data_IF_534378384759
#
_entry.id   IF_534378384759
#
_cell.length_a   1.000
_cell.length_b   1.000
_cell.length_c   1.000
_cell.angle_alpha   90.00
_cell.angle_beta   90.00
_cell.angle_gamma   90.00
#
_symmetry.space_group_name_H-M   'P 1'
#
loop_
_entity.id
_entity.type
_entity.pdbx_description
1 polymer ?
#
# COMPACT_ATOMS: atom_id res chain seq x y z
N UNK A 1 64.61 19.12 9.20
CA UNK A 1 64.03 18.06 8.92
C UNK A 1 62.27 17.68 9.95
N UNK A 2 62.48 18.13 10.98
CA UNK A 2 61.34 18.35 11.91
C UNK A 2 60.69 19.02 11.68
N UNK A 3 61.06 20.25 11.64
CA UNK A 3 59.62 21.49 11.53
C UNK A 3 58.76 21.00 9.75
N UNK A 4 59.20 20.58 8.88
CA UNK A 4 58.41 20.19 7.59
C UNK A 4 57.60 19.29 8.15
N UNK A 5 57.65 18.52 8.99
CA UNK A 5 57.16 17.14 9.28
C UNK A 5 55.16 18.03 9.90
N UNK A 6 55.85 18.74 10.42
CA UNK A 6 54.89 19.11 11.71
C UNK A 6 54.11 20.16 10.70
N UNK A 7 54.37 20.49 9.63
CA UNK A 7 53.52 21.78 8.95
C UNK A 7 52.48 20.39 7.65
N UNK A 8 53.17 19.80 7.11
CA UNK A 8 52.34 18.37 6.60
C UNK A 8 51.39 17.73 7.10
N UNK A 9 51.64 17.67 8.56
CA UNK A 9 50.58 17.12 9.27
C UNK A 9 49.46 18.01 10.01
N UNK A 10 49.76 19.39 9.88
CA UNK A 10 48.87 20.30 9.86
C UNK A 10 47.63 20.81 8.64
N UNK A 11 48.56 20.55 7.00
CA UNK A 11 47.56 20.72 5.94
C UNK A 11 46.61 19.18 5.62
N UNK A 12 47.39 18.22 6.70
CA UNK A 12 46.32 17.30 6.23
C UNK A 12 45.01 17.01 7.17
N UNK A 13 45.13 17.99 8.33
CA UNK A 13 43.89 17.87 9.62
C UNK A 13 43.14 18.99 8.79
N UNK A 14 43.27 19.89 7.99
CA UNK A 14 42.52 21.20 7.62
C UNK A 14 41.68 20.57 6.32
N UNK A 15 41.52 19.16 5.74
CA UNK A 15 40.78 19.21 4.93
C UNK A 15 39.50 18.06 5.12
N UNK A 16 39.30 17.82 6.73
CA UNK A 16 37.76 16.99 7.40
C UNK A 16 37.11 17.69 7.79
N UNK A 17 35.88 18.76 7.21
CA UNK A 17 35.27 19.29 7.56
C UNK A 17 34.21 20.31 7.04
N UNK A 18 34.07 19.32 5.63
CA UNK A 18 32.56 20.13 4.61
C UNK A 18 32.28 19.34 3.98
N UNK A 19 31.18 18.31 5.16
CA UNK A 19 30.00 17.76 4.87
C UNK A 19 29.05 19.56 4.32
N UNK A 20 29.12 19.86 3.21
CA UNK A 20 28.08 20.08 2.47
C UNK A 20 26.93 18.98 2.58
N UNK A 21 25.79 19.25 3.56
CA UNK A 21 24.74 18.76 3.38
C UNK A 21 24.31 19.61 2.38
N UNK A 22 24.41 18.93 0.91
CA UNK A 22 23.72 20.04 0.19
C UNK A 22 21.92 19.52 0.51
N UNK A 23 21.88 20.50 0.69
CA UNK A 23 20.17 21.29 0.65
C UNK A 23 19.53 21.23 -0.51
N UNK A 24 19.16 20.71 -1.27
CA UNK A 24 18.86 20.36 -2.78
C UNK A 24 17.27 21.68 -2.23
N UNK A 25 17.50 22.70 -2.45
CA UNK A 25 16.32 23.70 -2.75
C UNK A 25 15.73 23.65 -3.26
N UNK A 26 14.31 23.25 -3.59
CA UNK A 26 13.71 23.33 -4.38
C UNK A 26 14.07 23.97 -5.78
N UNK A 27 14.44 23.33 -6.55
CA UNK A 27 13.90 24.11 -7.70
C UNK A 27 13.39 25.39 -8.07
N UNK A 28 14.05 26.88 -7.80
CA UNK A 28 13.26 27.69 -8.06
C UNK A 28 13.08 28.12 -9.59
N UNK A 29 11.65 27.26 -9.73
CA UNK A 29 10.86 27.28 -10.81
C UNK A 29 9.78 28.36 -9.96
N UNK A 30 9.65 29.42 -8.96
CA UNK A 30 9.20 30.18 -8.37
C UNK A 30 7.56 29.62 -7.98
N UNK A 31 7.89 28.24 -7.52
CA UNK A 31 6.25 27.92 -7.22
C UNK A 31 6.55 27.76 -6.06
N UNK A 32 5.59 27.80 -4.81
CA UNK A 32 5.64 27.46 -3.87
C UNK A 32 5.46 26.04 -3.28
N UNK A 33 5.62 25.58 -2.32
CA UNK A 33 5.85 24.35 -1.82
C UNK A 33 3.84 23.53 -1.51
N UNK A 34 3.19 24.55 -1.19
CA UNK A 34 1.45 24.53 -1.63
C UNK A 34 1.28 24.76 -2.90
N UNK A 35 1.93 25.06 -3.66
CA UNK A 35 1.12 24.76 -5.40
C UNK A 35 1.47 23.84 -6.27
N UNK A 36 2.71 23.52 -5.15
CA UNK A 36 3.66 22.70 -6.07
C UNK A 36 2.78 20.67 -5.91
N UNK A 37 2.55 21.18 -3.84
CA UNK A 37 1.75 19.63 -3.78
C UNK A 37 0.38 19.93 -4.22
N UNK A 38 -0.62 20.90 -4.31
CA UNK A 38 -1.63 20.90 -4.81
C UNK A 38 -1.99 21.05 -6.77
N UNK A 39 -0.62 20.51 -7.49
CA UNK A 39 -0.66 20.65 -8.42
C UNK A 39 -0.97 18.96 -8.92
N UNK A 40 -0.95 18.40 -7.67
CA UNK A 40 -1.28 16.57 -8.40
C UNK A 40 -2.39 16.96 -7.73
N UNK A 41 -3.70 16.29 -8.49
CA UNK A 41 -4.89 15.46 -8.04
C UNK A 41 -4.39 14.65 -6.90
N UNK A 42 -3.38 13.78 -6.65
CA UNK A 42 -3.44 13.06 -5.75
C UNK A 42 -1.63 12.39 -5.31
N UNK A 43 -1.22 11.85 -4.69
CA UNK A 43 -0.08 11.15 -3.92
C UNK A 43 -0.23 9.99 -3.51
N UNK A 44 0.54 9.20 -4.50
CA UNK A 44 0.48 7.97 -4.27
C UNK A 44 1.80 7.71 -3.44
N UNK A 45 1.25 6.83 -1.75
CA UNK A 45 2.52 6.60 -0.77
C UNK A 45 2.99 5.27 -1.15
N UNK A 46 4.41 5.37 -1.93
CA UNK A 46 4.91 4.11 -2.43
C UNK A 46 6.10 3.37 -0.97
N UNK A 47 4.65 3.06 0.15
CA UNK A 47 5.83 2.30 1.10
C UNK A 47 6.50 1.60 1.45
N UNK A 48 7.23 0.57 0.40
CA UNK A 48 7.87 -0.24 0.08
C UNK A 48 9.20 0.80 0.18
N UNK A 49 9.26 1.83 -0.60
CA UNK A 49 10.89 2.65 -0.55
C UNK A 49 10.57 3.45 1.19
N UNK A 50 10.00 3.83 1.71
CA UNK A 50 10.22 4.51 3.46
C UNK A 50 10.86 3.68 3.97
N UNK A 51 11.89 4.91 4.10
CA UNK A 51 13.38 4.46 5.02
C UNK A 51 13.26 4.84 6.56
N UNK A 52 13.86 4.74 7.41
CA UNK A 52 14.26 4.92 8.94
C UNK A 52 13.25 3.76 9.29
N UNK A 53 13.00 3.65 11.09
CA UNK A 53 12.71 3.21 12.14
C UNK A 53 11.31 3.43 12.30
N UNK A 54 11.15 4.70 12.21
CA UNK A 54 9.79 5.42 12.97
C UNK A 54 8.73 5.43 12.14
N UNK A 55 7.40 6.04 12.29
CA UNK A 55 6.21 5.49 12.13
C UNK A 55 5.36 7.17 11.82
N UNK A 56 4.83 7.14 10.92
CA UNK A 56 3.79 8.37 10.84
C UNK A 56 2.06 7.32 11.08
N UNK A 57 1.63 7.11 11.66
CA UNK A 57 0.47 6.54 11.63
C UNK A 57 -0.87 6.87 10.72
N UNK A 58 -1.17 7.62 9.84
CA UNK A 58 -1.79 7.78 8.86
C UNK A 58 -1.21 7.86 7.83
N UNK A 59 0.28 7.84 7.38
CA UNK A 59 1.08 7.56 6.30
C UNK A 59 1.29 6.21 6.19
N UNK A 60 1.54 5.60 7.27
CA UNK A 60 1.68 4.35 7.07
C UNK A 60 0.24 3.77 6.67
N UNK A 61 -0.70 3.73 6.45
CA UNK A 61 -2.21 3.38 6.35
C UNK A 61 -2.72 3.37 4.96
N UNK A 62 -2.25 5.03 4.62
CA UNK A 62 -2.56 5.92 3.49
C UNK A 62 -1.94 5.22 1.80
N UNK A 63 -3.48 4.79 1.01
CA UNK A 63 -2.32 4.42 -0.14
C UNK A 63 -2.42 5.44 -1.08
N UNK A 64 -3.11 6.53 -0.59
CA UNK A 64 -2.85 8.16 -1.71
C UNK A 64 -3.55 9.06 -0.55
N UNK A 65 -2.49 10.06 -0.91
CA UNK A 65 -3.03 11.51 0.10
C UNK A 65 -3.48 12.30 -0.95
N UNK A 66 -4.07 13.40 -1.06
CA UNK A 66 -4.17 14.66 -1.68
C UNK A 66 -4.17 16.14 -0.99
N UNK A 67 -4.18 17.26 -1.10
CA UNK A 67 -3.97 18.25 -0.87
C UNK A 67 -4.57 19.46 -1.49
N UNK A 68 -5.58 19.70 -1.12
CA UNK A 68 -6.67 20.61 -1.58
C UNK A 68 -7.40 21.58 -1.00
N UNK A 69 -6.95 22.99 -0.94
CA UNK A 69 -7.25 24.12 -0.57
C UNK A 69 -7.52 24.31 1.25
N UNK A 70 -6.15 23.95 1.55
CA UNK A 70 -5.40 23.79 3.19
C UNK A 70 -6.08 22.50 3.62
N UNK A 71 -6.95 21.77 3.26
CA UNK A 71 -7.35 19.95 3.50
C UNK A 71 -6.58 19.41 2.73
N UNK A 72 -6.38 17.99 3.74
CA UNK A 72 -5.90 16.81 3.50
C UNK A 72 -6.67 15.84 3.32
N UNK A 73 -6.64 15.34 2.32
CA UNK A 73 -7.31 14.10 2.08
C UNK A 73 -6.49 12.23 1.97
N UNK A 74 -7.41 11.27 2.34
CA UNK A 74 -6.42 10.21 2.50
C UNK A 74 -7.92 8.87 1.77
N UNK A 75 -6.88 7.87 0.91
CA UNK A 75 -7.38 6.90 1.03
C UNK A 75 -6.82 5.44 1.44
N UNK A 76 -7.61 4.84 2.42
CA UNK A 76 -7.03 3.86 3.39
C UNK A 76 -7.38 2.70 2.26
N UNK A 77 -8.51 2.60 1.89
CA UNK A 77 -8.59 1.40 1.00
C UNK A 77 -8.52 1.34 -0.33
N UNK A 78 -7.69 0.39 -1.13
CA UNK A 78 -7.82 0.30 -2.42
C UNK A 78 -9.13 0.02 -3.39
N UNK A 79 -10.08 -1.04 -2.69
CA UNK A 79 -10.96 -1.06 -3.54
C UNK A 79 -11.75 0.51 -3.31
N UNK A 80 -12.82 0.76 -4.26
CA UNK A 80 -13.15 1.81 -4.61
C UNK A 80 -12.23 3.16 -4.53
N UNK A 81 -11.31 3.22 -4.42
CA UNK A 81 -10.18 4.44 -4.60
C UNK A 81 -10.29 5.57 -5.55
N UNK A 82 -11.01 5.14 -6.40
CA UNK A 82 -10.88 6.08 -8.02
C UNK A 82 -12.04 6.93 -7.44
N UNK A 83 -13.50 6.00 -6.83
CA UNK A 83 -14.80 6.50 -6.50
C UNK A 83 -14.43 7.37 -5.85
N UNK A 84 -14.04 6.83 -4.21
CA UNK A 84 -13.79 7.26 -2.76
C UNK A 84 -13.50 8.95 -2.81
N UNK A 85 -14.89 10.06 -2.66
CA UNK A 85 -14.42 11.66 -2.88
C UNK A 85 -14.09 11.77 -4.33
N UNK A 86 -14.29 11.07 -5.47
CA UNK A 86 -13.72 11.68 -6.47
C UNK A 86 -12.31 11.07 -6.83
N UNK A 87 -11.81 10.08 -6.02
CA UNK A 87 -9.99 9.59 -6.09
C UNK A 87 -9.83 10.66 -5.10
N UNK A 88 -9.98 11.05 -4.68
CA UNK A 88 -9.05 12.08 -3.53
C UNK A 88 -9.19 11.31 -2.41
N UNK A 89 -9.76 10.49 -2.23
CA UNK A 89 -10.55 10.16 -0.84
C UNK A 89 -11.27 10.48 -0.03
N UNK A 90 -10.87 10.59 1.53
CA UNK A 90 -12.04 11.55 2.63
C UNK A 90 -11.24 12.01 2.91
N UNK A 91 -11.70 13.18 3.94
CA UNK A 91 -10.80 14.35 4.55
C UNK A 91 -10.26 13.68 5.61
N UNK A 92 -9.10 14.19 6.46
CA UNK A 92 -8.70 13.39 6.91
C UNK A 92 -7.95 14.40 8.35
N UNK A 93 -7.84 15.62 7.37
CA UNK A 93 -7.41 16.69 8.17
C UNK A 93 -7.12 17.91 7.77
N UNK A 94 -6.10 18.83 8.06
CA UNK A 94 -5.96 20.36 7.35
C UNK A 94 -4.29 20.11 7.05
N UNK A 95 -3.97 21.02 5.85
CA UNK A 95 -2.01 21.20 6.07
C UNK A 95 -2.14 22.77 5.85
N UNK A 96 -0.80 22.88 6.06
CA UNK A 96 -0.37 23.89 5.64
C UNK A 96 1.20 24.21 5.26
N UNK A 97 1.80 25.37 4.31
CA UNK A 97 3.42 24.54 3.72
C UNK A 97 3.72 26.20 4.10
N UNK A 98 5.36 25.96 4.64
CA UNK A 98 6.01 27.18 5.43
C UNK A 98 7.61 26.83 4.46
N UNK A 99 8.16 27.31 3.24
CA UNK A 99 9.04 27.03 2.96
C UNK A 99 8.95 25.89 2.16
N UNK A 100 10.38 24.91 2.89
CA UNK A 100 10.13 23.33 2.63
C UNK A 100 9.58 22.41 3.51
N UNK A 101 8.76 23.26 4.19
CA UNK A 101 8.13 22.55 5.57
C UNK A 101 6.68 22.57 5.46
N UNK A 102 6.12 21.16 5.34
CA UNK A 102 4.43 20.13 5.24
C UNK A 102 4.00 20.34 6.53
N UNK A 103 3.26 21.15 7.46
CA UNK A 103 2.26 20.87 8.69
C UNK A 103 1.52 20.38 8.01
N UNK A 104 0.43 19.09 8.97
CA UNK A 104 -0.38 17.90 8.61
C UNK A 104 -0.68 18.07 10.06
N UNK A 105 -2.23 18.64 10.34
CA UNK A 105 -3.03 18.22 11.27
C UNK A 105 -4.04 17.21 10.91
N UNK A 106 -3.88 16.03 11.33
CA UNK A 106 -4.68 14.84 11.26
C UNK A 106 -5.78 14.59 12.28
N UNK A 107 -7.03 14.58 11.88
CA UNK A 107 -8.24 14.32 12.59
C UNK A 107 -7.90 13.56 14.02
N UNK A 108 -7.27 12.59 14.13
CA UNK A 108 -7.04 11.71 15.11
C UNK A 108 -5.53 11.39 15.86
N UNK A 109 -4.58 11.90 14.59
CA UNK A 109 -3.08 10.77 15.19
C UNK A 109 -2.20 12.32 14.97
N UNK A 110 -3.10 13.90 15.42
CA UNK A 110 -2.69 14.86 15.49
C UNK A 110 -1.41 15.63 14.60
N UNK A 111 -1.05 16.37 15.24
CA UNK A 111 -0.11 17.50 14.54
C UNK A 111 1.51 16.89 14.05
N UNK A 112 2.25 16.68 12.60
CA UNK A 112 3.13 16.21 12.42
C UNK A 112 3.82 17.24 11.10
N UNK A 113 5.28 17.89 11.15
CA UNK A 113 5.64 18.52 10.47
C UNK A 113 6.49 17.46 9.63
N UNK A 114 6.61 17.67 8.43
CA UNK A 114 7.72 17.36 7.46
C UNK A 114 8.61 18.10 6.93
N UNK A 115 9.94 17.93 6.46
CA UNK A 115 10.77 18.19 5.78
C UNK A 115 10.87 17.80 4.44
N UNK A 116 10.11 18.46 3.34
CA UNK A 116 9.97 17.68 1.99
C UNK A 116 10.79 18.43 0.97
N UNK A 117 11.39 17.33 0.50
CA UNK A 117 12.43 17.04 -0.81
C UNK A 117 11.68 16.59 -1.60
N UNK A 118 12.03 17.57 -3.29
CA UNK A 118 11.19 17.35 -4.13
C UNK A 118 12.51 16.70 -5.09
N UNK A 119 12.02 15.37 -5.58
CA UNK A 119 13.38 14.50 -5.97
C UNK A 119 12.87 14.13 -7.90
N UNK A 120 11.95 14.91 -8.01
CA UNK A 120 11.75 14.93 -10.00
C UNK A 120 10.26 15.95 -9.70
N UNK A 121 9.96 16.08 -10.89
CA UNK A 121 8.62 16.74 -11.13
C UNK A 121 7.20 16.47 -10.57
N UNK A 122 6.95 15.15 -10.94
CA UNK A 122 5.94 14.21 -9.70
C UNK A 122 6.62 13.42 -8.51
N UNK A 123 7.94 13.68 -8.40
CA UNK A 123 8.38 12.78 -6.72
C UNK A 123 8.53 13.85 -5.58
N UNK A 124 8.43 13.80 -4.35
CA UNK A 124 8.45 13.97 -3.37
C UNK A 124 9.58 12.86 -1.95
N UNK A 125 10.02 12.78 -1.32
CA UNK A 125 9.81 12.51 -0.24
C UNK A 125 9.91 13.59 0.54
N UNK A 126 9.05 13.11 2.09
CA UNK A 126 8.63 13.66 3.18
C UNK A 126 9.34 13.20 4.16
N UNK A 127 10.82 13.74 4.90
CA UNK A 127 10.87 13.32 6.21
C UNK A 127 10.34 13.57 7.61
N UNK A 128 10.09 12.93 8.33
CA UNK A 128 9.68 13.13 10.02
C UNK A 128 11.10 13.04 10.69
N UNK A 129 11.44 13.79 10.70
CA UNK A 129 13.05 14.36 11.78
C UNK A 129 12.44 13.37 13.26
N UNK A 130 11.84 13.88 13.56
CA UNK A 130 11.40 13.14 15.17
C UNK A 130 11.55 12.10 14.98
N UNK A 131 10.24 11.57 14.15
CA UNK A 131 9.84 9.51 14.30
C UNK A 131 11.37 8.89 13.71
N UNK A 132 12.32 10.01 12.92
CA UNK A 132 13.39 8.97 11.76
C UNK A 132 13.10 7.94 11.64
N UNK A 133 12.06 8.71 10.07
CA UNK A 133 11.24 8.77 8.89
C UNK A 133 10.98 8.93 7.57
N UNK A 134 11.41 8.35 6.68
CA UNK A 134 11.51 9.70 5.08
C UNK A 134 10.42 8.25 4.47
N UNK A 135 9.11 9.12 3.80
CA UNK A 135 8.12 8.44 2.92
C UNK A 135 8.33 9.15 1.57
N UNK A 136 8.27 8.04 0.54
CA UNK A 136 8.42 8.38 -0.99
C UNK A 136 6.85 8.96 -1.66
N UNK A 137 6.25 9.76 -2.23
CA UNK A 137 5.60 10.03 -2.60
C UNK A 137 5.49 10.56 -4.31
N UNK A 138 4.42 9.94 -5.07
CA UNK A 138 4.48 10.18 -6.66
C UNK A 138 3.30 10.50 -7.09
N UNK A 139 3.42 12.09 -7.50
CA UNK A 139 1.71 12.58 -7.78
C UNK A 139 1.42 12.38 -9.25
N UNK A 140 0.19 12.32 -8.88
CA UNK A 140 -0.42 11.68 -10.71
C UNK A 140 -1.88 13.07 -10.60
N UNK A 141 -2.44 12.88 -11.75
CA UNK A 141 -3.48 13.39 -12.12
C UNK A 141 -4.42 12.25 -11.99
N UNK A 142 -5.81 12.32 -11.05
CA UNK A 142 -6.55 10.95 -10.85
C UNK A 142 -7.26 10.68 -12.80
N UNK A 143 -7.04 11.35 -13.85
CA UNK A 143 -7.30 10.63 -14.97
C UNK A 143 -6.45 9.93 -15.52
N UNK A 144 -4.75 10.15 -15.32
CA UNK A 144 -4.17 9.66 -15.56
C UNK A 144 -3.24 8.54 -14.45
N UNK A 145 -3.95 8.59 -13.34
CA UNK A 145 -3.61 6.90 -12.14
C UNK A 145 -4.13 5.97 -12.86
N UNK A 146 -2.60 4.81 -12.92
CA UNK A 146 -2.91 3.72 -13.00
C UNK A 146 -3.28 2.42 -11.95
N UNK A 147 -4.86 2.66 -11.82
CA UNK A 147 -5.77 2.00 -10.94
C UNK A 147 -5.17 0.46 -10.71
N UNK A 148 -4.88 0.06 -12.18
CA UNK A 148 -4.41 -1.09 -12.43
C UNK A 148 -2.78 -1.78 -11.57
N UNK A 149 -2.33 -0.83 -11.87
CA UNK A 149 -0.76 -1.17 -11.04
C UNK A 149 -1.00 -0.91 -9.57
N UNK A 150 -1.92 -0.19 -8.65
CA UNK A 150 -1.85 -0.02 -7.54
C UNK A 150 -2.61 -1.50 -7.29
N UNK A 151 -3.55 -2.08 -7.57
CA UNK A 151 -3.79 -3.47 -6.88
C UNK A 151 -2.87 -4.54 -7.02
N UNK A 152 -2.09 -4.56 -8.20
CA UNK A 152 -0.74 -5.48 -8.49
C UNK A 152 0.60 -5.31 -7.17
N UNK A 153 0.87 -4.23 -7.64
CA UNK A 153 1.95 -3.32 -6.32
C UNK A 153 1.32 -3.87 -4.93
N UNK A 154 0.31 -3.68 -4.83
CA UNK A 154 -0.78 -3.41 -2.97
C UNK A 154 -1.50 -5.16 -2.93
N UNK A 155 -1.48 -6.03 -3.92
CA UNK A 155 -2.00 -7.36 -4.16
C UNK A 155 -2.64 -7.86 -2.85
N UNK A 156 -1.61 -7.99 -1.60
CA UNK A 156 -1.81 -8.89 -0.73
C UNK A 156 -3.24 -7.98 -0.12
N UNK A 157 -2.92 -6.55 0.37
CA UNK A 157 -4.03 -5.77 1.00
C UNK A 157 -5.26 -5.97 0.23
N UNK A 158 -4.99 -5.60 -1.35
CA UNK A 158 -6.16 -6.07 -2.03
C UNK A 158 -7.11 -7.38 -1.93
N UNK A 159 -6.68 -8.43 -1.66
CA UNK A 159 -6.90 -9.64 -1.58
C UNK A 159 -7.85 -9.37 -0.23
N UNK A 160 -7.20 -8.53 1.21
CA UNK A 160 -7.47 -8.66 2.15
C UNK A 160 -8.95 -8.07 3.07
N UNK A 161 -9.34 -7.28 1.61
CA UNK A 161 -10.40 -5.96 1.69
C UNK A 161 -11.56 -6.70 1.61
N UNK A 162 -11.99 -7.90 1.51
CA UNK A 162 -13.12 -8.07 1.30
C UNK A 162 -13.42 -9.49 2.56
N UNK A 163 -14.42 -9.50 3.42
CA UNK A 163 -14.46 -10.53 4.58
C UNK A 163 -14.37 -12.43 3.67
N UNK A 164 -15.05 -12.12 2.41
CA UNK A 164 -14.87 -13.38 1.83
C UNK A 164 -14.69 -13.28 0.46
N UNK A 165 -14.47 -13.94 -0.11
CA UNK A 165 -14.16 -14.42 -2.25
C UNK A 165 -14.86 -15.62 -2.42
N UNK A 166 -16.08 -14.75 -3.11
CA UNK A 166 -17.23 -16.28 -3.18
C UNK A 166 -16.32 -16.41 -5.26
N UNK A 167 -16.68 -17.57 -5.10
CA UNK A 167 -16.33 -18.13 -6.38
C UNK A 167 -18.07 -17.82 -7.38
N UNK A 168 -17.93 -17.15 -8.46
CA UNK A 168 -18.56 -16.88 -9.48
C UNK A 168 -18.98 -17.52 -10.89
N UNK A 169 -17.67 -18.19 -11.14
CA UNK A 169 -17.07 -18.92 -11.94
C UNK A 169 -16.04 -19.71 -12.27
N UNK A 170 -16.30 -20.95 -13.10
CA UNK A 170 -15.79 -22.34 -13.19
C UNK A 170 -15.32 -22.18 -14.77
N UNK A 171 -14.72 -22.63 -15.70
CA UNK A 171 -13.99 -22.94 -16.35
C UNK A 171 -12.99 -23.93 -16.62
N UNK A 172 -13.35 -24.49 -17.94
CA UNK A 172 -11.94 -25.19 -18.39
C UNK A 172 -11.39 -26.49 -17.41
N UNK A 173 -10.44 -27.15 -17.60
CA UNK A 173 -9.26 -27.78 -16.97
C UNK A 173 -9.72 -29.55 -16.32
N UNK A 174 -8.83 -29.74 -16.13
CA UNK A 174 -9.44 -31.50 -15.46
C UNK A 174 -10.19 -31.39 -13.98
N UNK A 175 -10.81 -31.91 -13.45
CA UNK A 175 -10.77 -31.95 -12.20
C UNK A 175 -10.21 -32.13 -10.97
N UNK A 176 -10.26 -31.07 -10.28
CA UNK A 176 -9.19 -31.49 -9.07
C UNK A 176 -9.61 -31.08 -7.41
N UNK A 177 -8.95 -31.26 -6.75
CA UNK A 177 -9.73 -30.90 -4.82
C UNK A 177 -10.43 -29.31 -5.27
N UNK A 178 -9.63 -28.46 -5.47
CA UNK A 178 -10.03 -27.20 -5.25
C UNK A 178 -11.27 -26.79 -5.87
N UNK A 179 -11.58 -27.78 -6.91
CA UNK A 179 -13.15 -27.50 -7.12
C UNK A 179 -14.16 -27.68 -6.37
N UNK A 180 -14.02 -28.00 -5.20
CA UNK A 180 -15.27 -27.88 -3.85
C UNK A 180 -14.90 -26.54 -3.41
N UNK A 181 -13.97 -26.04 -3.62
CA UNK A 181 -13.44 -24.67 -2.56
C UNK A 181 -14.31 -23.52 -2.95
N UNK A 182 -16.06 -23.33 -2.77
CA UNK A 182 -16.59 -22.16 -3.09
C UNK A 182 -16.51 -20.88 -2.58
N UNK A 183 -15.47 -20.67 -1.68
CA UNK A 183 -15.27 -19.57 -0.60
C UNK A 183 -13.85 -19.69 -0.27
N UNK A 184 -13.17 -17.76 -0.57
CA UNK A 184 -11.67 -17.94 -0.07
C UNK A 184 -11.65 -16.32 1.05
N UNK A 185 -10.84 -16.51 2.10
CA UNK A 185 -10.15 -14.96 2.51
C UNK A 185 -9.13 -15.26 3.10
N UNK A 186 -8.57 -14.21 2.62
CA UNK A 186 -7.27 -13.90 3.18
C UNK A 186 -7.19 -12.81 4.32
N UNK A 187 -6.63 -12.85 5.33
CA UNK A 187 -6.51 -12.01 6.62
C UNK A 187 -5.52 -11.51 6.59
N UNK A 188 -5.46 -10.08 6.89
CA UNK A 188 -4.42 -9.32 7.72
C UNK A 188 -3.58 -9.68 8.97
N UNK A 189 -4.75 -10.40 9.63
CA UNK A 189 -3.99 -11.17 10.97
C UNK A 189 -2.44 -11.82 10.27
N UNK A 190 -1.27 -11.89 10.84
CA UNK A 190 -0.21 -12.67 10.61
C UNK A 190 0.09 -12.01 8.65
N UNK A 191 -0.69 -11.16 8.12
CA UNK A 191 -0.12 -11.07 6.97
C UNK A 191 -0.49 -12.31 5.50
N UNK A 192 -0.03 -12.98 5.97
CA UNK A 192 0.24 -14.54 5.22
C UNK A 192 -0.80 -15.83 5.33
N UNK A 193 -2.31 -15.33 6.63
CA UNK A 193 -2.97 -16.30 6.47
C UNK A 193 -4.36 -16.82 5.73
N UNK A 194 -4.80 -17.96 4.82
CA UNK A 194 -5.75 -18.02 4.25
C UNK A 194 -6.96 -19.13 4.59
N UNK A 195 -8.27 -19.31 3.74
CA UNK A 195 -9.14 -20.12 4.80
C UNK A 195 -10.21 -20.14 3.37
N UNK A 196 -10.31 -21.28 2.94
CA UNK A 196 -10.96 -21.52 2.72
C UNK A 196 -12.73 -22.79 2.96
N UNK A 197 -13.32 -22.56 2.16
CA UNK A 197 -15.13 -23.33 2.44
C UNK A 197 -15.27 -24.18 1.34
N UNK A 198 -16.22 -25.53 1.83
CA UNK A 198 -17.07 -25.70 1.01
C UNK A 198 -18.46 -25.51 0.65
N UNK A 199 -18.50 -24.64 1.60
CA UNK A 199 -20.14 -24.14 2.35
C UNK A 199 -21.00 -24.24 0.33
N UNK A 200 -22.35 -24.32 0.78
CA UNK A 200 -22.93 -23.99 -0.76
C UNK A 200 -22.69 -22.19 -1.19
N UNK A 201 -22.98 -21.98 -2.54
CA UNK A 201 -22.93 -20.88 -2.82
C UNK A 201 -24.03 -19.59 -2.57
N UNK A 202 -23.80 -18.48 -1.88
CA UNK A 202 -25.12 -17.23 -1.70
C UNK A 202 -24.69 -17.94 -0.03
N UNK A 203 -23.96 -18.42 0.21
CA UNK A 203 -24.11 -18.38 2.41
C UNK A 203 -24.08 -17.02 2.93
N UNK A 204 -24.51 -16.65 3.81
CA UNK A 204 -24.25 -15.64 3.85
C UNK A 204 -22.78 -15.43 5.01
N UNK A 205 -21.88 -14.49 4.35
CA UNK A 205 -20.47 -14.18 4.74
C UNK A 205 -20.16 -14.62 6.41
N UNK A 206 -20.75 -13.98 7.32
CA UNK A 206 -20.69 -14.22 8.99
C UNK A 206 -21.35 -15.85 8.93
N UNK A 207 -21.42 -16.64 8.57
CA UNK A 207 -21.59 -18.14 8.96
C UNK A 207 -21.31 -18.93 8.03
N UNK A 208 -20.25 -18.39 7.06
CA UNK A 208 -19.34 -19.23 6.63
C UNK A 208 -18.82 -20.41 7.25
N UNK A 209 -18.81 -21.88 7.26
CA UNK A 209 -17.77 -22.70 7.81
C UNK A 209 -16.19 -22.49 6.98
N UNK A 210 -15.06 -22.38 7.92
CA UNK A 210 -13.93 -22.25 7.01
C UNK A 210 -13.46 -23.57 7.32
N UNK A 211 -13.71 -24.59 6.16
CA UNK A 211 -13.18 -26.17 6.39
C UNK A 211 -11.50 -26.46 6.00
N UNK A 212 -10.79 -25.21 5.64
CA UNK A 212 -9.64 -25.31 5.77
C UNK A 212 -8.83 -23.91 6.22
N UNK A 213 -7.65 -24.29 6.76
CA UNK A 213 -6.51 -23.22 7.06
C UNK A 213 -5.47 -23.08 6.57
N UNK A 214 -4.71 -21.90 6.16
CA UNK A 214 -3.51 -22.39 5.96
C UNK A 214 -2.07 -21.11 5.41
N UNK A 215 -1.49 -20.75 4.44
CA UNK A 215 -0.48 -19.73 4.73
C UNK A 215 -0.29 -19.64 2.67
N UNK A 216 -0.67 -18.64 2.70
CA UNK A 216 -0.68 -17.89 0.88
C UNK A 216 0.69 -16.90 0.68
N UNK A 217 1.31 -17.31 -0.28
CA UNK A 217 2.28 -16.70 -0.91
C UNK A 217 2.00 -15.72 -2.22
N UNK A 218 2.58 -14.57 -2.74
CA UNK A 218 2.41 -13.68 -3.47
C UNK A 218 3.33 -13.83 -3.79
N UNK A 219 3.84 -14.24 -5.71
CA UNK A 219 5.63 -13.77 -6.10
C UNK A 219 5.18 -12.89 -7.40
N UNK A 220 5.96 -12.01 -7.75
CA UNK A 220 6.28 -11.41 -9.02
C UNK A 220 6.40 -12.07 -9.98
N UNK A 221 6.09 -12.00 -11.52
CA UNK A 221 5.99 -12.42 -12.49
C UNK A 221 7.25 -11.67 -13.47
N UNK A 222 8.56 -12.31 -14.15
CA UNK A 222 9.33 -11.29 -14.35
C UNK A 222 8.77 -10.88 -15.72
N UNK A 223 8.86 -9.70 -16.22
CA UNK A 223 7.86 -8.98 -17.73
C UNK A 223 6.96 -9.13 -17.45
N UNK A 224 5.85 -9.49 -16.52
CA UNK A 224 4.37 -9.40 -16.37
C UNK A 224 4.22 -8.35 -15.25
N UNK A 225 3.48 -6.99 -15.27
CA UNK A 225 3.12 -6.59 -14.55
C UNK A 225 1.55 -6.61 -13.42
N UNK A 226 0.86 -7.26 -14.86
CA UNK A 226 -0.29 -7.72 -14.33
C UNK A 226 -0.91 -9.39 -14.44
N UNK A 227 0.00 -9.61 -13.53
CA UNK A 227 -0.06 -11.27 -13.34
C UNK A 227 1.18 -11.71 -12.07
N UNK A 228 0.61 -12.49 -11.22
CA UNK A 228 0.83 -12.51 -9.80
C UNK A 228 1.00 -14.02 -9.74
N UNK A 229 2.23 -14.84 -9.33
CA UNK A 229 1.73 -16.38 -8.94
C UNK A 229 1.57 -16.41 -7.67
N UNK A 230 -0.05 -16.87 -7.48
CA UNK A 230 -0.06 -17.03 -6.06
C UNK A 230 -0.09 -18.90 -5.45
N UNK A 231 0.12 -18.77 -4.22
CA UNK A 231 0.43 -20.35 -3.74
C UNK A 231 -0.33 -20.16 -2.48
N UNK A 232 -1.19 -21.77 -2.42
CA UNK A 232 -2.25 -21.96 -1.41
C UNK A 232 -1.01 -22.95 -0.50
N UNK A 233 -0.80 -23.20 0.87
CA UNK A 233 -0.10 -24.12 1.78
C UNK A 233 -1.52 -24.05 2.28
N UNK A 234 -1.95 -25.53 2.41
CA UNK A 234 -2.41 -25.95 3.16
C UNK A 234 -1.95 -26.83 4.92
N UNK A 235 -2.61 -26.85 6.09
CA UNK A 235 -2.26 -27.11 7.15
C UNK A 235 -1.83 -28.35 7.12
N UNK A 236 -2.94 -29.47 5.88
CA UNK A 236 -2.70 -30.55 5.85
C UNK A 236 -1.52 -30.85 5.38
N UNK A 237 -0.49 -30.07 4.38
CA UNK A 237 0.18 -30.32 4.05
C UNK A 237 0.13 -30.70 2.06
N UNK A 238 -1.24 -29.84 1.80
CA UNK A 238 -1.52 -29.97 0.29
C UNK A 238 -0.61 -28.71 -0.18
N UNK A 239 -0.95 -28.14 -1.34
CA UNK A 239 -0.49 -27.16 -2.18
C UNK A 239 -0.89 -27.08 -3.49
N UNK A 240 -1.53 -25.80 -3.74
CA UNK A 240 -2.38 -25.19 -4.74
C UNK A 240 -1.76 -23.79 -5.36
N UNK A 241 -1.47 -24.28 -7.11
CA UNK A 241 -1.20 -22.78 -7.46
C UNK A 241 -1.59 -22.65 -8.40
N UNK A 242 -1.66 -20.77 -7.93
CA UNK A 242 -2.41 -20.18 -9.47
C UNK A 242 -1.54 -19.34 -10.17
N UNK A 243 -2.08 -18.49 -11.25
CA UNK A 243 -2.15 -17.61 -11.96
C UNK A 243 -2.95 -16.40 -11.67
N UNK A 244 -3.12 -15.71 -10.99
CA UNK A 244 -3.54 -14.68 -9.98
C UNK A 244 -3.67 -13.26 -11.23
N UNK A 245 -4.81 -13.13 -11.42
CA UNK A 245 -5.18 -11.81 -12.26
C UNK A 245 -6.14 -11.09 -11.39
N UNK A 246 -6.07 -9.63 -11.45
CA UNK A 246 -7.52 -8.83 -11.21
C UNK A 246 -7.79 -8.18 -12.10
N UNK A 247 -9.42 -8.42 -11.77
CA UNK A 247 -10.20 -7.97 -13.63
C UNK A 247 -10.78 -6.45 -13.24
N UNK A 248 -11.50 -6.09 -11.91
CA UNK A 248 -11.69 -4.96 -11.56
C UNK A 248 -11.32 -5.15 -9.80
N UNK A 249 -12.00 -3.96 -9.37
CA UNK A 249 -11.70 -3.57 -7.87
C UNK A 249 -12.41 -4.72 -6.88
N UNK A 250 -13.43 -6.01 -7.72
CA UNK A 250 -14.22 -6.58 -6.54
C UNK A 250 -14.05 -7.97 -7.15
N UNK A 251 -13.07 -8.07 -8.58
CA UNK A 251 -13.30 -9.49 -8.93
C UNK A 251 -11.69 -10.30 -9.39
N UNK A 252 -11.33 -11.09 -9.15
CA UNK A 252 -9.80 -11.69 -9.00
C UNK A 252 -10.49 -12.96 -10.11
N UNK A 253 -9.10 -13.63 -10.81
CA UNK A 253 -9.59 -14.67 -11.93
C UNK A 253 -8.07 -15.23 -11.68
N UNK A 254 -8.32 -16.86 -10.75
CA UNK A 254 -7.01 -17.61 -10.55
C UNK A 254 -6.97 -18.88 -11.68
N UNK A 255 -6.46 -19.24 -12.41
CA UNK A 255 -5.87 -19.79 -13.18
C UNK A 255 -5.39 -20.80 -12.21
N UNK A 256 -5.74 -22.14 -11.93
CA UNK A 256 -5.30 -23.34 -11.83
C UNK A 256 -3.79 -23.95 -12.31
N UNK A 257 -2.75 -23.83 -11.80
CA UNK A 257 -1.19 -24.40 -12.51
C UNK A 257 -1.56 -26.06 -13.02
N UNK A 258 -2.10 -26.79 -12.48
CA UNK A 258 -1.87 -28.22 -12.83
C UNK A 258 -3.20 -28.50 -13.77
N UNK A 259 -4.32 -28.25 -13.05
CA UNK A 259 -5.55 -29.12 -13.35
C UNK A 259 -5.60 -28.07 -14.79
N UNK A 260 -5.61 -26.30 -15.07
CA UNK A 260 -6.03 -25.99 -15.97
C UNK A 260 -6.97 -24.84 -16.05
N UNK A 261 -7.88 -25.45 -15.04
CA UNK A 261 -9.38 -24.59 -14.57
C UNK A 261 -8.96 -23.27 -14.17
N UNK A 262 -10.21 -22.39 -14.70
CA UNK A 262 -9.94 -20.91 -14.03
C UNK A 262 -10.88 -21.16 -13.75
N UNK A 263 -11.13 -20.03 -12.45
CA UNK A 263 -12.23 -19.62 -11.19
C UNK A 263 -11.58 -18.04 -11.24
N UNK A 264 -13.09 -17.82 -11.08
CA UNK A 264 -13.07 -15.97 -11.04
C UNK A 264 -14.00 -16.42 -9.94
N UNK A 265 -13.75 -15.43 -9.14
CA UNK A 265 -13.73 -14.48 -7.76
C UNK A 265 -14.45 -13.45 -7.45
N UNK A 266 -15.57 -13.32 -6.67
CA UNK A 266 -15.85 -11.95 -6.63
C UNK A 266 -16.11 -12.00 -4.98
N UNK A 267 -15.85 -10.31 -4.62
CA UNK A 267 -15.37 -10.14 -2.92
C UNK A 267 -16.78 -9.76 -2.36
N UNK A 268 -17.10 -10.42 -1.67
CA UNK A 268 -17.87 -9.94 -0.51
C UNK A 268 -18.11 -9.67 0.57
N UNK A 269 -18.77 -8.50 1.38
CA UNK A 269 -18.45 -7.04 2.30
C UNK A 269 -16.65 -6.60 2.13
N UNK A 270 -16.95 -5.70 1.30
CA UNK A 270 -16.08 -5.26 1.44
C UNK A 270 -15.82 -4.61 3.04
N UNK A 271 -14.63 -4.48 3.67
CA UNK A 271 -14.53 -3.95 4.83
C UNK A 271 -13.37 -2.35 4.56
N UNK A 272 -14.47 -1.47 5.12
CA UNK A 272 -13.87 -0.32 4.86
C UNK A 272 -12.93 0.51 6.11
N UNK A 273 -11.90 0.86 5.56
CA UNK A 273 -10.56 1.08 6.89
C UNK A 273 -10.92 2.26 7.08
N UNK A 274 -11.80 3.64 6.45
CA UNK A 274 -12.01 5.05 6.48
C UNK A 274 -12.32 5.06 8.07
N UNK A 275 -11.66 6.46 8.32
CA UNK A 275 -12.09 6.85 9.56
C UNK A 275 -13.37 6.62 10.23
N UNK A 276 -13.24 6.25 11.71
CA UNK A 276 -13.93 6.20 12.26
C UNK A 276 -15.26 7.72 12.63
N UNK A 277 -16.45 7.42 12.20
CA UNK A 277 -17.03 8.41 12.62
C UNK A 277 -17.41 8.80 13.84
N UNK A 278 -16.95 10.50 13.93
CA UNK A 278 -17.07 10.61 15.38
C UNK A 278 -18.31 10.74 15.86
N UNK A 279 -18.84 9.48 16.40
CA UNK A 279 -20.32 9.25 17.07
C UNK A 279 -20.51 10.46 18.04
N UNK A 280 -21.53 11.17 18.26
CA UNK A 280 -21.63 12.29 19.56
C UNK A 280 -21.84 11.75 20.57
N UNK A 281 -21.36 11.13 20.85
CA UNK A 281 -21.59 9.70 22.29
C UNK A 281 -20.37 10.12 23.12
N UNK A 282 -20.41 10.14 24.73
CA UNK A 282 -19.09 10.39 25.51
C UNK A 282 -18.41 9.07 25.65
N UNK A 283 -18.36 8.07 24.98
CA UNK A 283 -17.56 6.87 24.83
C UNK A 283 -16.69 7.40 23.64
N UNK A 284 -14.78 7.15 24.60
CA UNK A 284 -13.84 7.22 23.31
C UNK A 284 -14.15 6.31 22.30
N UNK A 285 -13.72 7.32 21.35
CA UNK A 285 -14.02 6.33 19.90
C UNK A 285 -13.24 5.16 19.86
N UNK A 286 -13.90 4.03 19.65
CA UNK A 286 -12.36 2.93 19.70
C UNK A 286 -11.70 3.17 18.52
N UNK A 287 -10.67 3.71 18.07
CA UNK A 287 -9.82 3.65 17.51
C UNK A 287 -10.37 2.12 16.48
N UNK A 288 -10.43 2.31 15.50
CA UNK A 288 -10.68 1.19 14.64
C UNK A 288 -8.84 1.01 14.03
N UNK A 289 -8.44 -0.06 14.41
CA UNK A 289 -6.80 -0.16 14.36
C UNK A 289 -6.98 -0.21 12.60
N UNK A 290 -7.24 1.13 11.74
CA UNK A 290 -6.81 0.43 10.33
C UNK A 290 -6.14 -0.22 10.05
N UNK A 291 -5.43 -1.15 9.11
CA UNK A 291 -5.00 -2.29 8.70
C UNK A 291 -3.56 -1.60 8.85
N UNK A 292 -2.50 -0.98 9.27
CA UNK A 292 -1.25 -1.01 9.42
C UNK A 292 -0.66 -1.77 7.91
N UNK A 293 0.27 -0.60 6.62
CA UNK A 293 0.86 -1.38 5.84
C UNK A 293 2.18 -1.55 6.31
N UNK A 294 2.77 -2.87 6.07
CA UNK A 294 4.25 -3.09 6.03
C UNK A 294 4.82 -3.31 4.99
N UNK A 295 6.27 -3.53 4.59
CA UNK A 295 7.29 -3.81 3.34
C UNK A 295 6.96 -5.31 3.18
N UNK A 296 6.52 -5.68 2.16
CA UNK A 296 6.24 -6.95 1.53
C UNK A 296 7.56 -6.72 0.87
N UNK A 297 8.05 -7.85 1.10
CA UNK A 297 8.89 -8.31 -0.19
C UNK A 297 8.74 -9.25 -0.97
N UNK A 298 8.13 -9.47 -1.95
CA UNK A 298 7.85 -10.49 -3.03
C UNK A 298 9.04 -10.89 -3.40
N UNK A 299 9.14 -12.31 -3.92
CA UNK A 299 10.33 -13.38 -4.84
C UNK A 299 9.75 -12.90 -5.89
N UNK A 300 10.58 -12.41 -7.10
CA UNK A 300 10.11 -12.44 -8.50
C UNK A 300 10.86 -13.80 -9.16
N UNK A 301 10.13 -14.46 -10.03
CA UNK A 301 10.29 -15.56 -10.72
C UNK A 301 9.98 -15.28 -12.22
N UNK A 302 10.70 -16.52 -12.69
CA UNK A 302 10.40 -16.49 -14.45
C UNK A 302 8.63 -16.86 -14.80
N UNK A 303 8.42 -16.34 -15.98
CA UNK A 303 7.10 -16.45 -16.53
C UNK A 303 6.85 -18.21 -16.78
N UNK A 304 5.87 -19.18 -16.22
CA UNK A 304 5.50 -20.27 -16.52
C UNK A 304 5.19 -20.60 -18.10
N UNK A 305 5.69 -21.78 -18.72
CA UNK A 305 5.89 -21.75 -20.10
C UNK A 305 4.19 -22.65 -20.25
#
# INVERSE_FOLDING_TARGET
MKRIKLLLILLIGGVTLTSCVVRNEIVDDGFSLNEYISSYDLWYVDYHRTTGSGEVPFLSRAFTISFLNGTMYANNNIVDIGKTGNGLGIAVGNYSTYGTILETRHDIDGYFEFDVVQLSNNEIRIDDLSQNVSYYLVGYQTDTFDYNMLFYENIEYFLQEFKAWERTDETGGAPNPFDNEHYLKFTHKNDVTFYSSHDPFGTNVDYINWDFEGSYIVRNVIGENNLKYLTLNYDNGDTEEFDLTVINDETIRLKHVSSRTTYIFSGIEFIQYLKAEKTNTTKPAVRSSGRKRTKIKRETVPKRK
#
